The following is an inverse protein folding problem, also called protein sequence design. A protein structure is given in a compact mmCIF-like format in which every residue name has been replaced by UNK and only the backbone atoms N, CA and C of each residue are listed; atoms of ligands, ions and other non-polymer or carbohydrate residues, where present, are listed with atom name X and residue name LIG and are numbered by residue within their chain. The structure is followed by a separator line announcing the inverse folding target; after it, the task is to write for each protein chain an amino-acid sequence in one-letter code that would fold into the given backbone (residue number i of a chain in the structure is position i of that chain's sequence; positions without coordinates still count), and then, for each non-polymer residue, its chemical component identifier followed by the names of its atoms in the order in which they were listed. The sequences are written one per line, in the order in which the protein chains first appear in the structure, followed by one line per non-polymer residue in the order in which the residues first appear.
data_IF_629339192431
#
_entry.id   IF_629339192431
#
_cell.length_a   1.000
_cell.length_b   1.000
_cell.length_c   1.000
_cell.angle_alpha   90.00
_cell.angle_beta   90.00
_cell.angle_gamma   90.00
#
_symmetry.space_group_name_H-M   'P 1'
#
loop_
_entity.id
_entity.type
_entity.pdbx_description
1 polymer ?
#
# COMPACT_ATOMS: atom_id res chain seq x y z
N UNK A 1 29.00 9.48 -19.16
CA UNK A 1 28.72 9.22 -20.51
C UNK A 1 28.53 8.20 -21.38
N UNK A 2 28.04 7.10 -21.37
CA UNK A 2 27.81 5.72 -21.86
C UNK A 2 26.61 5.93 -22.75
N UNK A 3 26.77 5.02 -23.89
CA UNK A 3 25.97 4.89 -25.05
C UNK A 3 25.37 3.58 -24.97
N UNK A 4 23.71 3.53 -24.47
CA UNK A 4 22.76 2.38 -24.88
C UNK A 4 21.69 2.40 -24.85
N UNK A 5 22.08 1.43 -26.05
CA UNK A 5 20.95 1.44 -27.59
C UNK A 5 20.70 2.63 -28.35
N UNK A 6 22.24 3.48 -28.63
CA UNK A 6 21.81 4.61 -29.21
C UNK A 6 21.48 5.87 -28.74
N UNK A 7 21.36 5.84 -27.42
CA UNK A 7 21.04 6.61 -26.57
C UNK A 7 21.78 7.40 -25.33
N UNK A 8 22.14 8.44 -25.34
CA UNK A 8 23.07 9.03 -24.09
C UNK A 8 22.81 8.73 -22.73
N UNK A 9 23.43 7.94 -22.17
CA UNK A 9 23.13 8.24 -20.84
C UNK A 9 24.49 8.62 -19.97
N UNK A 10 23.88 9.74 -18.79
CA UNK A 10 24.31 10.68 -18.16
C UNK A 10 24.63 9.72 -16.66
N UNK A 11 25.61 9.01 -16.12
CA UNK A 11 25.82 8.44 -15.09
C UNK A 11 25.20 9.47 -13.79
N UNK A 12 25.76 10.63 -13.92
CA UNK A 12 25.16 11.53 -13.02
C UNK A 12 24.21 11.94 -12.38
N UNK A 13 23.03 11.16 -13.86
CA UNK A 13 21.93 12.37 -13.85
C UNK A 13 20.81 10.92 -13.27
N UNK A 14 21.33 9.79 -13.58
CA UNK A 14 20.70 8.36 -12.97
C UNK A 14 21.13 8.23 -11.60
N UNK A 15 22.34 8.96 -10.92
CA UNK A 15 22.98 8.78 -9.61
C UNK A 15 22.50 10.07 -8.87
N UNK A 16 22.05 10.98 -9.42
CA UNK A 16 21.24 12.37 -8.74
C UNK A 16 19.89 11.14 -8.43
N UNK A 17 18.79 10.74 -8.81
CA UNK A 17 17.79 10.15 -9.03
C UNK A 17 17.86 9.47 -7.86
N UNK A 18 18.79 8.21 -8.22
CA UNK A 18 19.17 7.11 -6.93
C UNK A 18 19.27 7.55 -5.27
N UNK A 19 19.99 9.00 -5.87
CA UNK A 19 20.88 9.77 -4.18
C UNK A 19 19.52 10.09 -3.85
N UNK A 20 18.25 10.38 -4.64
CA UNK A 20 17.07 10.89 -3.54
C UNK A 20 15.89 9.69 -3.25
N UNK A 21 16.75 8.56 -3.21
CA UNK A 21 16.00 7.54 -2.50
C UNK A 21 16.55 7.19 -1.22
N UNK A 22 15.79 7.37 0.18
CA UNK A 22 16.12 7.45 1.89
C UNK A 22 17.13 6.49 1.60
N UNK A 23 18.07 6.07 2.37
CA UNK A 23 19.14 5.25 2.61
C UNK A 23 20.17 4.56 1.09
N UNK A 24 20.04 5.31 0.47
CA UNK A 24 21.29 5.67 -0.65
C UNK A 24 22.25 6.49 -0.32
N UNK A 25 23.52 5.99 0.57
CA UNK A 25 24.50 6.76 0.92
C UNK A 25 25.55 7.23 -0.06
N UNK A 26 25.97 6.13 -0.66
CA UNK A 26 27.04 6.19 -2.27
C UNK A 26 26.20 5.55 -3.60
N UNK A 27 26.21 5.85 -4.44
CA UNK A 27 26.03 5.06 -5.73
C UNK A 27 26.63 6.06 -6.82
N UNK A 28 26.93 5.12 -7.45
CA UNK A 28 27.81 4.95 -8.65
C UNK A 28 27.01 4.61 -9.97
N UNK A 29 27.54 4.92 -10.87
CA UNK A 29 26.60 4.21 -12.33
C UNK A 29 27.44 4.46 -13.24
N UNK A 30 28.45 3.08 -13.95
CA UNK A 30 29.26 2.94 -14.70
C UNK A 30 28.46 2.01 -16.08
N UNK A 31 29.32 2.51 -17.63
CA UNK A 31 28.69 1.85 -18.66
C UNK A 31 29.43 0.30 -18.61
N UNK A 32 28.86 -0.76 -18.79
CA UNK A 32 29.71 -2.23 -18.93
C UNK A 32 29.20 -2.49 -20.33
N UNK A 33 29.86 -2.90 -21.56
CA UNK A 33 29.96 -3.71 -22.58
C UNK A 33 28.74 -4.18 -22.78
N UNK A 34 28.06 -4.02 -23.22
CA UNK A 34 26.64 -5.57 -23.64
C UNK A 34 26.31 -5.54 -25.11
N UNK A 35 26.61 -6.68 -25.47
CA UNK A 35 26.39 -7.37 -27.09
C UNK A 35 25.28 -6.49 -27.66
N UNK A 36 24.42 -6.26 -27.28
CA UNK A 36 23.00 -6.02 -27.75
C UNK A 36 23.12 -4.47 -28.05
N UNK A 37 23.31 -3.87 -26.52
CA UNK A 37 22.91 -2.63 -26.09
C UNK A 37 23.96 -1.52 -26.31
N UNK A 38 25.37 -1.87 -26.48
CA UNK A 38 26.53 -1.22 -26.59
C UNK A 38 26.82 -1.37 -25.20
N UNK A 39 26.68 -0.72 -24.35
CA UNK A 39 27.07 -0.41 -22.54
C UNK A 39 25.44 -0.24 -22.07
N UNK A 40 25.63 -0.96 -20.76
CA UNK A 40 24.73 -1.06 -20.11
C UNK A 40 24.93 -0.67 -18.64
N UNK A 41 23.82 0.09 -17.79
CA UNK A 41 24.24 0.95 -16.30
C UNK A 41 24.47 -0.53 -15.49
N UNK A 42 25.92 -0.63 -14.76
CA UNK A 42 26.55 -1.70 -14.16
C UNK A 42 25.57 -0.91 -12.57
N UNK A 43 24.58 -0.33 -11.88
CA UNK A 43 24.04 -0.38 -11.08
C UNK A 43 23.28 -1.11 -10.35
N UNK A 44 22.41 -1.75 -11.74
CA UNK A 44 21.21 -2.38 -11.90
C UNK A 44 22.11 -4.34 -11.22
N UNK A 45 23.28 -4.36 -11.32
CA UNK A 45 23.72 -5.50 -11.02
C UNK A 45 24.22 -5.72 -9.76
N UNK A 46 24.41 -4.68 -9.02
CA UNK A 46 24.90 -4.53 -8.08
C UNK A 46 23.72 -4.33 -6.82
N UNK A 47 22.73 -4.10 -7.43
CA UNK A 47 21.21 -3.96 -6.68
C UNK A 47 20.46 -5.34 -7.00
N UNK A 48 20.77 -6.35 -7.61
CA UNK A 48 20.26 -7.52 -7.67
C UNK A 48 19.71 -8.17 -6.56
N UNK A 49 20.93 -8.56 -5.31
CA UNK A 49 20.87 -9.61 -4.23
C UNK A 49 19.24 -8.11 -3.82
N UNK A 50 19.33 -7.35 -3.52
CA UNK A 50 18.31 -6.19 -2.74
C UNK A 50 16.73 -6.32 -3.43
N UNK A 51 16.71 -6.75 -5.00
CA UNK A 51 15.28 -7.04 -5.51
C UNK A 51 14.99 -9.02 -5.09
N UNK A 52 15.90 -9.77 -3.96
CA UNK A 52 15.29 -10.68 -3.74
C UNK A 52 14.64 -10.38 -2.40
N UNK A 53 14.18 -8.92 -1.85
CA UNK A 53 13.57 -8.92 -0.72
C UNK A 53 11.84 -8.88 -1.29
N UNK A 54 11.67 -7.89 -1.94
CA UNK A 54 10.47 -8.15 -2.99
C UNK A 54 9.36 -9.55 -3.23
N UNK A 55 10.60 -10.59 -3.40
CA UNK A 55 10.67 -11.45 -3.91
C UNK A 55 10.08 -12.49 -2.87
N UNK A 56 10.87 -12.62 -1.56
CA UNK A 56 10.78 -13.23 -0.79
C UNK A 56 9.72 -12.97 -0.17
N UNK A 57 9.35 -11.84 0.00
CA UNK A 57 7.94 -11.20 0.57
C UNK A 57 6.69 -11.56 0.01
N UNK A 58 6.74 -11.32 -1.48
CA UNK A 58 5.37 -11.97 -2.25
C UNK A 58 5.23 -13.33 -2.41
N UNK A 59 6.76 -13.92 -2.45
CA UNK A 59 6.59 -15.55 -2.85
C UNK A 59 6.18 -16.00 -1.43
N UNK A 60 6.96 -15.43 -0.02
CA UNK A 60 6.21 -16.01 1.68
C UNK A 60 4.89 -16.32 1.42
N UNK A 61 4.26 -14.98 1.07
CA UNK A 61 2.72 -14.60 1.42
C UNK A 61 2.03 -15.24 0.07
N UNK A 62 2.40 -15.61 -0.88
CA UNK A 62 1.40 -15.93 -2.35
C UNK A 62 1.72 -17.96 -2.20
N UNK A 63 3.08 -18.47 -1.32
CA UNK A 63 2.68 -19.92 -1.20
C UNK A 63 2.24 -20.25 0.13
N UNK A 64 1.67 -19.36 1.00
CA UNK A 64 1.05 -19.54 1.96
C UNK A 64 2.10 -20.25 3.23
N UNK A 65 3.57 -19.72 3.01
CA UNK A 65 4.83 -20.39 4.19
C UNK A 65 4.49 -19.22 5.20
N UNK A 66 4.56 -18.06 4.80
CA UNK A 66 4.90 -16.89 5.33
C UNK A 66 3.42 -15.90 5.82
N UNK A 67 3.07 -15.95 6.85
CA UNK A 67 1.75 -14.65 7.06
C UNK A 67 2.55 -13.22 7.02
N UNK A 68 2.14 -12.52 6.40
CA UNK A 68 2.29 -11.48 6.03
C UNK A 68 3.22 -10.48 7.51
N UNK A 69 3.22 -10.68 8.47
CA UNK A 69 3.97 -10.20 9.43
C UNK A 69 5.29 -11.25 9.72
N UNK A 70 5.52 -12.57 9.47
CA UNK A 70 6.23 -13.40 9.45
C UNK A 70 7.17 -12.75 8.17
N UNK A 71 6.44 -12.64 7.24
CA UNK A 71 7.29 -12.16 5.57
C UNK A 71 8.27 -10.71 6.15
N UNK A 72 7.31 -9.73 6.60
CA UNK A 72 8.13 -8.44 7.02
C UNK A 72 9.53 -8.66 8.07
N UNK A 73 9.01 -9.95 8.80
CA UNK A 73 10.03 -10.32 9.46
C UNK A 73 11.44 -11.31 8.66
N UNK A 74 11.35 -11.68 8.43
CA UNK A 74 12.10 -12.22 7.22
C UNK A 74 12.70 -11.19 6.46
N UNK A 75 11.95 -10.35 5.90
CA UNK A 75 12.39 -8.79 5.05
C UNK A 75 13.74 -8.55 6.04
N UNK A 76 13.01 -8.18 7.35
CA UNK A 76 14.02 -7.28 8.18
C UNK A 76 15.40 -8.29 8.49
N UNK A 77 15.78 -9.47 8.35
CA UNK A 77 16.64 -10.27 8.87
C UNK A 77 17.82 -10.50 7.21
N UNK A 78 16.59 -10.70 5.93
CA UNK A 78 17.59 -10.67 4.85
C UNK A 78 18.28 -9.19 4.52
N UNK A 79 17.24 -8.20 4.87
CA UNK A 79 17.95 -6.58 5.05
C UNK A 79 19.33 -6.42 5.45
N UNK A 80 19.19 -7.15 6.98
CA UNK A 80 20.67 -6.90 7.93
C UNK A 80 21.42 -8.07 7.07
N UNK A 81 21.45 -9.25 6.71
CA UNK A 81 22.08 -10.07 6.35
C UNK A 81 23.39 -9.22 4.92
N UNK A 82 22.15 -8.85 4.05
CA UNK A 82 22.41 -8.11 3.09
C UNK A 82 23.56 -6.90 3.18
N UNK A 83 23.22 -6.04 4.25
CA UNK A 83 24.02 -4.79 5.06
C UNK A 83 25.34 -5.58 5.43
N UNK A 84 25.37 -6.30 6.00
CA UNK A 84 26.47 -6.80 6.81
C UNK A 84 27.38 -7.39 5.67
N UNK A 85 26.90 -7.79 4.38
CA UNK A 85 27.61 -8.26 3.56
C UNK A 85 28.45 -7.46 2.14
N UNK A 86 27.29 -5.78 2.27
CA UNK A 86 27.90 -4.95 1.60
C UNK A 86 28.80 -4.47 2.37
N UNK A 87 29.12 -4.27 3.79
CA UNK A 87 29.90 -3.55 5.14
C UNK A 87 29.27 -2.05 4.78
N UNK A 88 28.50 -2.28 4.53
CA UNK A 88 27.49 -0.57 5.12
C UNK A 88 27.21 -0.76 6.58
N UNK A 89 26.42 -1.51 7.06
CA UNK A 89 26.03 -1.56 8.56
C UNK A 89 26.92 -1.08 9.44
N UNK A 90 26.77 -0.03 10.10
CA UNK A 90 27.25 0.18 11.36
C UNK A 90 26.58 0.16 12.49
N UNK A 91 27.19 -0.32 13.80
CA UNK A 91 26.49 -0.46 14.80
C UNK A 91 25.87 0.64 15.42
N UNK A 92 26.08 1.96 14.99
CA UNK A 92 25.01 3.43 15.12
C UNK A 92 23.93 3.50 14.16
N UNK A 93 24.15 2.95 12.90
CA UNK A 93 23.16 3.11 11.94
C UNK A 93 21.68 1.82 12.35
N UNK A 94 22.44 1.10 13.03
CA UNK A 94 21.73 -0.31 13.22
C UNK A 94 20.40 0.42 14.33
N UNK A 95 21.28 0.64 15.51
CA UNK A 95 21.03 0.98 16.64
C UNK A 95 19.56 2.01 16.36
N UNK A 96 20.18 3.58 15.85
CA UNK A 96 19.32 4.48 15.29
C UNK A 96 18.31 3.54 14.27
N UNK A 97 18.80 2.98 13.41
CA UNK A 97 17.02 2.20 13.03
C UNK A 97 16.15 1.65 13.79
N UNK A 98 16.99 0.85 14.94
CA UNK A 98 15.61 0.06 15.74
C UNK A 98 14.82 1.10 16.52
N UNK A 99 15.40 1.91 17.25
CA UNK A 99 15.14 3.38 17.85
C UNK A 99 13.46 4.10 16.76
N UNK A 100 14.20 4.10 15.79
CA UNK A 100 13.63 4.80 14.77
C UNK A 100 11.99 3.81 14.58
N UNK A 101 11.88 2.76 14.20
CA UNK A 101 11.29 1.53 13.92
C UNK A 101 10.19 1.66 14.99
N UNK A 102 10.98 1.62 16.08
CA UNK A 102 10.32 1.52 17.84
C UNK A 102 9.49 2.85 17.91
N UNK A 103 9.81 4.20 17.51
CA UNK A 103 9.08 5.27 17.29
C UNK A 103 7.89 4.99 16.69
N UNK A 104 8.07 5.05 15.27
CA UNK A 104 6.57 4.53 14.45
C UNK A 104 5.98 3.23 14.87
N UNK A 105 6.28 2.20 15.68
CA UNK A 105 5.67 1.33 16.06
C UNK A 105 4.81 1.94 17.05
N UNK A 106 5.59 2.45 17.84
CA UNK A 106 4.89 3.40 18.74
C UNK A 106 3.36 4.12 18.65
N UNK A 107 3.70 5.00 17.59
CA UNK A 107 3.14 5.67 16.64
C UNK A 107 1.69 5.33 16.31
N UNK A 108 2.33 3.91 15.86
CA UNK A 108 1.28 3.33 15.10
C UNK A 108 0.33 2.46 16.43
N UNK A 109 0.71 1.99 17.20
CA UNK A 109 -0.09 1.40 18.35
C UNK A 109 -0.61 2.43 18.97
N UNK A 110 -0.01 3.57 19.02
CA UNK A 110 -1.40 4.45 19.74
C UNK A 110 -2.29 4.96 19.15
N UNK A 111 -2.85 4.96 17.71
CA UNK A 111 -3.52 5.69 17.00
C UNK A 111 -3.92 4.36 16.87
N UNK A 112 -4.39 2.96 17.01
CA UNK A 112 -5.09 2.27 16.99
C UNK A 112 -5.47 1.37 18.36
N UNK A 113 -4.88 1.56 19.13
CA UNK A 113 -5.27 1.70 20.92
C UNK A 113 -6.32 2.62 20.63
N UNK A 114 -6.53 4.55 20.29
CA UNK A 114 -7.64 5.52 20.24
C UNK A 114 -8.63 5.11 19.45
N UNK A 115 -8.48 4.42 17.86
CA UNK A 115 -9.55 4.01 17.33
C UNK A 115 -10.26 2.70 18.03
N UNK A 116 -9.61 1.86 18.96
CA UNK A 116 -10.59 0.72 19.25
C UNK A 116 -11.22 1.50 20.61
N UNK A 117 -10.67 2.71 20.82
CA UNK A 117 -11.33 3.43 21.91
C UNK A 117 -12.93 3.96 21.47
N UNK A 118 -12.69 4.77 20.52
CA UNK A 118 -13.52 5.44 19.90
C UNK A 118 -14.51 4.46 19.18
N UNK A 119 -14.65 3.16 18.52
CA UNK A 119 -14.87 2.38 18.33
C UNK A 119 -15.81 1.66 19.08
N UNK A 120 -15.76 1.85 20.61
CA UNK A 120 -16.27 0.77 21.50
C UNK A 120 -17.17 2.17 21.94
N UNK A 121 -16.57 3.27 22.17
CA UNK A 121 -17.68 4.37 22.49
C UNK A 121 -18.56 4.42 21.87
N UNK A 122 -18.27 4.60 20.40
CA UNK A 122 -19.81 4.62 19.14
C UNK A 122 -20.74 2.90 19.35
N UNK A 123 -20.10 1.98 19.46
CA UNK A 123 -20.38 0.60 20.00
C UNK A 123 -21.30 0.57 20.63
N UNK A 124 -20.85 1.56 21.90
CA UNK A 124 -22.55 1.61 23.38
C UNK A 124 -22.89 2.42 23.40
N UNK A 125 -22.86 3.48 22.32
CA UNK A 125 -23.67 4.51 21.98
C UNK A 125 -24.89 4.17 20.63
N UNK A 126 -24.86 3.14 20.31
CA UNK A 126 -25.60 2.08 19.42
C UNK A 126 -25.42 2.44 18.39
N UNK A 127 -24.80 3.32 17.32
CA UNK A 127 -24.29 3.75 16.32
C UNK A 127 -24.37 2.35 15.26
N UNK A 128 -23.99 1.14 15.44
CA UNK A 128 -23.92 0.27 14.71
C UNK A 128 -25.38 -0.24 14.43
N UNK A 129 -26.43 0.14 15.07
CA UNK A 129 -28.18 -0.17 14.99
C UNK A 129 -28.32 0.74 14.46
N UNK A 130 -28.38 2.14 14.36
CA UNK A 130 -28.47 3.21 13.94
C UNK A 130 -28.15 3.68 12.42
N UNK A 131 -26.86 3.21 12.01
CA UNK A 131 -25.96 2.88 10.76
C UNK A 131 -26.76 1.83 9.77
N UNK A 132 -27.18 0.56 10.51
CA UNK A 132 -27.69 -0.47 10.11
C UNK A 132 -29.40 -0.12 9.61
N UNK A 133 -30.38 0.60 10.18
CA UNK A 133 -31.28 1.11 10.36
C UNK A 133 -31.47 2.15 9.10
N UNK A 134 -30.58 2.88 8.99
CA UNK A 134 -30.03 4.03 7.99
C UNK A 134 -29.99 3.49 6.96
N UNK A 135 -29.19 2.42 6.85
CA UNK A 135 -28.82 1.99 5.24
C UNK A 135 -29.65 1.08 4.48
N UNK A 136 -30.59 -0.18 5.32
CA UNK A 136 -31.98 -0.66 5.18
C UNK A 136 -32.57 -0.06 4.48
N UNK A 137 -33.06 1.18 5.21
CA UNK A 137 -33.90 2.41 5.00
C UNK A 137 -33.70 3.11 3.77
N UNK A 138 -32.32 2.77 3.19
CA UNK A 138 -31.57 3.79 1.85
C UNK A 138 -32.17 2.76 0.54
N UNK A 139 -31.60 1.57 0.73
CA UNK A 139 -31.43 0.81 -0.02
C UNK A 139 -32.06 -1.17 0.27
N UNK A 140 -32.44 -2.09 0.12
CA UNK A 140 -32.41 -3.17 -0.20
C UNK A 140 -31.76 -4.22 -0.57
N UNK A 141 -31.01 -3.57 -1.81
CA UNK A 141 -29.85 -4.31 -2.67
C UNK A 141 -28.57 -4.17 -2.43
N UNK A 142 -28.03 -5.34 -2.52
CA UNK A 142 -26.54 -5.19 -1.66
C UNK A 142 -25.61 -4.67 -3.00
N UNK A 143 -25.78 -4.63 -3.85
CA UNK A 143 -25.11 -3.64 -4.87
C UNK A 143 -24.97 -2.37 -4.57
N UNK A 144 -26.01 -1.74 -4.29
CA UNK A 144 -26.36 -0.24 -4.22
C UNK A 144 -25.18 -0.34 -3.15
N UNK A 145 -25.68 -1.53 -2.03
CA UNK A 145 -25.35 -0.69 -0.21
C UNK A 145 -23.56 -1.06 -0.91
N UNK A 146 -22.99 -1.86 -1.72
CA UNK A 146 -21.73 -1.86 -1.91
C UNK A 146 -21.27 -0.43 -2.16
N UNK A 147 -21.93 -0.16 -3.20
CA UNK A 147 -21.61 1.36 -4.07
C UNK A 147 -21.70 2.52 -3.22
N UNK A 148 -22.66 2.32 -2.27
CA UNK A 148 -22.30 3.24 -0.63
C UNK A 148 -21.64 3.40 -0.04
N UNK A 149 -21.26 2.01 0.69
CA UNK A 149 -19.67 1.93 1.14
C UNK A 149 -18.71 2.32 0.54
N UNK A 150 -18.36 1.87 -0.88
CA UNK A 150 -17.41 2.43 -1.65
C UNK A 150 -17.21 4.03 -1.37
N UNK A 151 -17.85 4.81 -1.55
CA UNK A 151 -18.20 6.19 -1.92
C UNK A 151 -18.14 6.58 -0.13
N UNK A 152 -18.56 6.20 0.89
CA UNK A 152 -18.19 6.60 1.97
C UNK A 152 -16.80 6.49 2.64
N UNK A 153 -16.19 4.69 2.13
CA UNK A 153 -14.81 4.81 2.42
C UNK A 153 -13.53 5.76 1.38
N UNK A 154 -14.08 5.85 0.59
CA UNK A 154 -13.36 6.59 -0.70
C UNK A 154 -13.13 8.39 0.07
N UNK A 155 -14.50 8.95 0.55
CA UNK A 155 -14.62 10.00 1.26
C UNK A 155 -13.84 10.07 2.74
N UNK A 156 -13.97 8.66 3.22
CA UNK A 156 -13.23 8.94 4.64
C UNK A 156 -11.54 8.68 4.48
N UNK A 157 -11.27 7.65 3.15
CA UNK A 157 -9.84 7.40 3.47
C UNK A 157 -8.92 8.79 2.65
N UNK A 158 -9.80 9.89 2.10
CA UNK A 158 -9.39 11.20 1.72
C UNK A 158 -8.43 12.03 2.74
N UNK A 159 -9.33 11.61 4.03
CA UNK A 159 -9.02 12.13 5.00
C UNK A 159 -8.22 11.70 6.40
N UNK A 160 -8.28 10.32 6.01
CA UNK A 160 -8.00 9.09 7.19
C UNK A 160 -6.93 8.31 6.94
N UNK A 161 -6.01 7.78 7.50
CA UNK A 161 -5.29 7.02 7.25
C UNK A 161 -6.26 5.60 6.76
N UNK A 162 -5.66 4.57 6.37
CA UNK A 162 -6.40 3.55 6.39
C UNK A 162 -6.84 2.03 7.59
N UNK A 163 -5.64 2.52 8.38
CA UNK A 163 -5.35 1.13 9.25
C UNK A 163 -6.12 2.04 10.66
N UNK A 164 -6.77 3.46 11.07
CA UNK A 164 -7.52 3.94 11.85
C UNK A 164 -8.85 3.69 11.07
N UNK A 165 -8.99 4.12 9.84
CA UNK A 165 -10.33 3.99 9.80
C UNK A 165 -11.04 2.41 9.41
N UNK A 166 -10.17 1.73 9.36
CA UNK A 166 -10.95 0.40 9.05
C UNK A 166 -10.66 -0.34 10.42
N UNK A 167 -10.19 0.46 11.57
CA UNK A 167 -10.44 -0.36 12.93
C UNK A 167 -11.73 0.77 13.60
N UNK A 168 -12.09 1.28 12.75
CA UNK A 168 -13.21 2.15 13.15
C UNK A 168 -14.47 1.88 12.86
N UNK A 169 -14.29 1.80 11.39
CA UNK A 169 -15.62 1.45 10.12
C UNK A 169 -16.17 -0.23 10.45
N UNK A 170 -15.10 -1.30 9.79
CA UNK A 170 -15.13 -2.27 9.81
C UNK A 170 -16.17 -2.52 10.84
N UNK A 171 -16.11 -2.84 12.20
CA UNK A 171 -16.99 -3.52 12.92
C UNK A 171 -18.36 -3.45 12.61
N UNK A 172 -18.87 -1.96 12.20
CA UNK A 172 -19.94 -1.65 11.82
C UNK A 172 -20.46 -2.10 10.42
N UNK A 173 -19.92 -1.85 9.50
CA UNK A 173 -19.85 -2.73 7.86
C UNK A 173 -20.13 -3.63 7.87
N UNK A 174 -19.06 -4.48 8.51
CA UNK A 174 -19.15 -6.17 8.29
C UNK A 174 -19.95 -6.81 8.56
N UNK A 175 -20.80 -6.54 9.59
CA UNK A 175 -22.21 -7.51 10.18
C UNK A 175 -23.16 -6.97 9.12
N UNK A 176 -23.52 -5.60 9.14
CA UNK A 176 -24.39 -5.34 7.68
C UNK A 176 -24.07 -5.89 6.77
N UNK A 177 -23.07 -5.99 5.90
CA UNK A 177 -22.99 -6.60 4.70
C UNK A 177 -22.85 -8.26 4.64
N UNK A 178 -22.50 -8.61 5.57
CA UNK A 178 -22.44 -10.20 5.77
C UNK A 178 -24.23 -10.50 6.31
N UNK A 179 -24.32 -10.06 7.37
CA UNK A 179 -25.59 -10.37 7.90
C UNK A 179 -26.77 -10.41 7.63
N UNK A 180 -26.87 -9.20 6.82
CA UNK A 180 -27.86 -8.19 5.90
C UNK A 180 -28.02 -8.67 4.89
N UNK A 181 -27.10 -8.30 4.14
CA UNK A 181 -27.19 -8.11 2.14
C UNK A 181 -26.49 -10.00 2.08
N UNK A 182 -25.78 -10.71 2.96
CA UNK A 182 -25.48 -11.66 2.51
C UNK A 182 -24.19 -11.98 1.80
N UNK A 183 -22.87 -10.72 1.71
CA UNK A 183 -21.79 -10.58 0.90
C UNK A 183 -20.86 -11.51 1.55
N UNK A 184 -20.33 -11.86 0.96
CA UNK A 184 -19.16 -12.92 1.13
C UNK A 184 -17.88 -11.83 2.17
N UNK A 185 -17.34 -12.35 3.01
CA UNK A 185 -16.61 -11.33 3.78
C UNK A 185 -15.47 -11.35 3.59
N UNK A 186 -14.93 -12.61 2.71
CA UNK A 186 -13.36 -11.79 2.11
C UNK A 186 -13.83 -10.71 0.60
N UNK A 187 -14.60 -10.99 0.13
CA UNK A 187 -14.89 -10.17 -0.83
C UNK A 187 -15.04 -8.24 -0.55
N UNK A 188 -16.25 -8.10 0.84
CA UNK A 188 -16.71 -7.24 1.26
C UNK A 188 -15.16 -6.90 1.87
N UNK A 189 -13.82 -6.95 2.67
CA UNK A 189 -12.39 -6.75 3.38
C UNK A 189 -11.94 -6.50 2.32
N UNK A 190 -11.45 -7.02 0.96
CA UNK A 190 -11.32 -6.79 0.10
C UNK A 190 -11.75 -4.74 -1.01
N UNK A 191 -12.91 -5.38 -0.73
CA UNK A 191 -13.31 -3.83 -1.06
C UNK A 191 -13.08 -2.54 -0.25
N UNK A 192 -13.47 -2.66 0.99
CA UNK A 192 -13.11 -1.96 2.09
C UNK A 192 -11.35 -1.68 2.48
N UNK A 193 -10.59 -2.20 1.94
CA UNK A 193 -9.21 -1.72 1.61
C UNK A 193 -9.01 -1.53 0.84
N UNK A 194 -9.57 -1.31 -0.49
CA UNK A 194 -9.03 -1.11 -1.62
C UNK A 194 -9.55 0.28 -1.56
N UNK A 195 -11.09 0.59 -1.08
CA UNK A 195 -11.92 1.57 -1.17
C UNK A 195 -10.90 2.87 -0.45
N UNK A 196 -10.56 2.34 0.88
CA UNK A 196 -8.96 2.83 1.77
C UNK A 196 -8.13 3.69 1.12
N UNK A 197 -7.03 2.56 0.77
CA UNK A 197 -6.07 2.60 0.16
C UNK A 197 -6.38 3.50 -1.24
N UNK A 198 -7.03 3.90 -2.22
CA UNK A 198 -7.50 4.77 -2.80
C UNK A 198 -8.05 6.13 -2.64
N UNK A 199 -8.56 6.02 -1.27
CA UNK A 199 -8.77 7.46 -0.56
C UNK A 199 -7.84 8.19 -0.60
N UNK A 200 -6.50 7.42 -0.76
CA UNK A 200 -5.02 8.19 -0.34
C UNK A 200 -4.50 9.03 -1.28
N UNK A 201 -4.77 8.70 -2.53
CA UNK A 201 -4.54 9.58 -3.51
C UNK A 201 -5.94 9.95 -4.45
N UNK A 202 -6.68 10.01 -3.58
CA UNK A 202 -8.12 10.63 -4.00
C UNK A 202 -7.84 11.88 -4.29
N UNK A 203 -8.14 13.29 -5.18
CA UNK A 203 -8.71 14.56 -5.09
C UNK A 203 -9.49 15.12 -4.38
N UNK A 204 -9.85 15.51 -3.61
CA UNK A 204 -8.78 16.69 -3.36
C UNK A 204 -8.06 16.61 -2.37
N UNK A 205 -7.89 15.81 -1.84
CA UNK A 205 -7.00 15.80 -0.27
C UNK A 205 -6.29 14.65 -0.31
N UNK A 206 -6.34 13.71 -0.56
CA UNK A 206 -4.83 12.42 -1.16
C UNK A 206 -3.46 12.52 -0.31
N UNK A 207 -4.13 12.43 0.73
CA UNK A 207 -2.52 12.32 1.92
C UNK A 207 -1.54 11.93 1.33
N UNK A 208 -0.80 11.12 0.49
CA UNK A 208 0.10 10.45 -0.07
C UNK A 208 0.19 11.81 -1.48
N UNK A 209 -0.75 12.23 -2.39
CA UNK A 209 -0.31 13.19 -3.05
C UNK A 209 0.71 14.48 -2.58
N UNK A 210 0.06 15.14 -1.54
CA UNK A 210 0.59 15.66 -0.61
C UNK A 210 2.53 15.50 -0.26
N UNK A 211 2.41 14.18 0.10
CA UNK A 211 3.63 13.47 0.66
C UNK A 211 4.74 13.86 -0.81
N UNK A 212 3.61 13.38 -1.86
CA UNK A 212 4.87 13.17 -3.31
C UNK A 212 5.03 14.15 -3.63
N UNK A 213 4.36 15.61 -3.48
CA UNK A 213 4.40 16.52 -4.37
C UNK A 213 5.32 17.11 -3.62
N UNK A 214 5.41 17.12 -2.78
CA UNK A 214 6.72 17.67 -0.97
C UNK A 214 7.68 17.15 -1.93
N UNK A 215 8.03 16.33 -2.02
CA UNK A 215 9.17 15.44 -2.76
C UNK A 215 9.45 15.25 -4.01
N UNK A 216 8.72 15.54 -5.16
CA UNK A 216 9.22 15.61 -6.25
C UNK A 216 9.21 17.11 -6.74
N UNK A 217 9.08 17.88 -5.72
CA UNK A 217 8.36 19.23 -5.50
C UNK A 217 7.46 19.52 -6.94
N UNK A 218 6.90 18.97 -7.56
CA UNK A 218 5.49 18.88 -8.24
C UNK A 218 4.30 19.18 -8.10
N UNK A 219 3.64 20.50 -8.30
CA UNK A 219 2.74 21.07 -7.59
C UNK A 219 1.10 20.04 -7.71
N UNK A 220 0.65 20.00 -6.64
CA UNK A 220 -0.08 19.28 -6.41
C UNK A 220 -1.66 19.16 -7.16
N UNK A 221 -1.62 20.13 -7.85
CA UNK A 221 -2.82 20.25 -8.89
C UNK A 221 -2.51 19.26 -10.12
N UNK A 222 -0.82 19.39 -10.75
CA UNK A 222 -0.26 18.61 -11.48
C UNK A 222 -0.32 17.21 -10.94
N UNK A 223 0.08 16.95 -10.51
CA UNK A 223 0.03 15.58 -9.76
C UNK A 223 -1.16 14.92 -9.70
N UNK A 224 -2.32 16.04 -9.42
CA UNK A 224 -4.01 15.50 -9.16
C UNK A 224 -4.42 14.73 -10.66
N UNK A 225 -4.13 16.00 -11.16
CA UNK A 225 -4.74 15.99 -13.03
C UNK A 225 -4.00 14.50 -13.54
N UNK A 226 -2.57 14.71 -13.54
CA UNK A 226 -2.22 12.90 -13.96
C UNK A 226 -2.43 11.77 -13.38
N UNK A 227 -3.48 11.87 -12.06
CA UNK A 227 -3.39 10.69 -11.21
C UNK A 227 -4.79 10.58 -12.12
N UNK A 228 -5.87 11.36 -12.39
CA UNK A 228 -7.07 11.23 -13.07
C UNK A 228 -6.91 9.88 -13.64
N UNK A 229 -6.79 9.50 -14.84
CA UNK A 229 -6.59 8.07 -15.43
C UNK A 229 -6.41 7.14 -14.75
N UNK A 230 -5.60 6.82 -13.89
CA UNK A 230 -4.83 6.14 -13.22
C UNK A 230 -6.15 5.25 -12.01
N UNK A 231 -6.91 6.95 -11.06
CA UNK A 231 -7.89 6.62 -10.38
C UNK A 231 -9.14 6.10 -10.83
N UNK A 232 -9.23 6.58 -12.39
CA UNK A 232 -10.43 6.10 -12.88
C UNK A 232 -10.33 4.61 -13.06
N UNK A 233 -9.47 3.82 -13.75
CA UNK A 233 -9.08 2.69 -14.11
C UNK A 233 -9.24 1.96 -12.34
N UNK A 234 -8.56 2.47 -11.18
CA UNK A 234 -8.77 1.45 -10.11
C UNK A 234 -10.23 1.69 -9.59
N UNK A 235 -10.93 2.83 -9.90
CA UNK A 235 -12.67 2.61 -9.18
C UNK A 235 -13.47 2.03 -10.39
N UNK A 236 -12.94 2.08 -11.45
CA UNK A 236 -13.88 0.47 -12.13
C UNK A 236 -13.26 -0.82 -11.98
N UNK A 237 -11.99 -0.83 -11.66
CA UNK A 237 -11.58 -2.14 -11.26
C UNK A 237 -12.42 -2.66 -9.83
N UNK A 238 -12.61 -1.49 -8.78
CA UNK A 238 -13.10 -1.11 -7.26
C UNK A 238 -14.42 -1.84 -7.66
N UNK A 239 -15.24 -1.06 -8.68
CA UNK A 239 -16.68 -1.79 -8.91
C UNK A 239 -17.00 -2.87 -9.41
N UNK A 240 -15.90 -3.54 -10.43
CA UNK A 240 -16.04 -4.77 -10.37
C UNK A 240 -15.90 -5.62 -9.38
N UNK A 241 -14.90 -5.50 -8.63
CA UNK A 241 -14.82 -6.30 -7.77
C UNK A 241 -15.75 -6.42 -6.75
N UNK A 242 -16.37 -5.35 -6.87
CA UNK A 242 -17.37 -5.49 -5.66
C UNK A 242 -18.78 -5.71 -6.23
N UNK A 243 -19.11 -5.62 -7.76
CA UNK A 243 -20.39 -6.13 -8.26
C UNK A 243 -20.31 -7.57 -9.06
N UNK A 244 -19.17 -8.22 -9.00
CA UNK A 244 -18.80 -9.93 -9.66
C UNK A 244 -19.29 -10.35 -8.15
N UNK A 245 -19.50 -11.85 -8.41
CA UNK A 245 -20.01 -12.79 -7.27
C UNK A 245 -18.71 -13.36 -7.23
N UNK A 246 -18.54 -13.27 -5.74
CA UNK A 246 -17.43 -14.06 -4.79
C UNK A 246 -16.78 -14.78 -5.46
N UNK A 247 -17.50 -15.95 -5.69
CA UNK A 247 -16.41 -17.08 -6.90
C UNK A 247 -15.61 -16.77 -7.49
N UNK A 248 -16.06 -15.70 -8.52
CA UNK A 248 -15.40 -15.02 -9.65
C UNK A 248 -14.21 -14.27 -9.24
N UNK A 249 -13.86 -13.97 -8.23
CA UNK A 249 -13.36 -13.42 -7.25
C UNK A 249 -11.74 -13.83 -6.65
N UNK A 250 -12.88 -14.91 -5.82
CA UNK A 250 -11.93 -15.76 -5.06
C UNK A 250 -10.92 -17.09 -5.95
N UNK A 251 -11.46 -17.27 -7.26
CA UNK A 251 -10.57 -18.39 -7.55
C UNK A 251 -9.65 -18.51 -7.64
N UNK A 252 -8.39 -17.45 -7.37
CA UNK A 252 -7.21 -17.54 -7.34
C UNK A 252 -6.89 -18.08 -5.65
N UNK A 253 -7.82 -17.47 -4.82
CA UNK A 253 -7.34 -17.62 -3.29
C UNK A 253 -7.65 -19.44 -3.63
N UNK A 254 -8.60 -20.27 -4.25
CA UNK A 254 -8.84 -21.69 -4.30
C UNK A 254 -7.45 -22.26 -4.95
N UNK A 255 -6.61 -21.52 -5.31
CA UNK A 255 -5.71 -21.60 -6.53
C UNK A 255 -4.56 -22.30 -5.25
N UNK A 256 -4.95 -21.73 -4.39
CA UNK A 256 -3.31 -21.97 -3.46
C UNK A 256 -3.95 -22.64 -1.97
N UNK A 257 -4.76 -23.37 -2.09
CA UNK A 257 -5.68 -24.57 -1.03
C UNK A 257 -5.38 -25.61 -1.41
#
# INVERSE_FOLDING_TARGET
MFISGGENVYPAEVENVLFQLDGVLENAVIGVPHEKWGEVGRAFLAGGPVLLIPIIILGGILSGTFTPTESAAVAVVVTLVLGLCYGKLSPIALVRGVVLAGLETGIVMLLLGDSAILAKLLEVDGFGLALQEWITGVTSNPHVFMLIVIGLLLAVGMFVEPLPALFILAPFLAPVAVGVYGIDPVQFGVVVVFSLVLGLIHPPVGLVLFLVSSISKVSFERLSLTMIPWLAISLVLLILVAMLPAETILWLSNWTS
#
